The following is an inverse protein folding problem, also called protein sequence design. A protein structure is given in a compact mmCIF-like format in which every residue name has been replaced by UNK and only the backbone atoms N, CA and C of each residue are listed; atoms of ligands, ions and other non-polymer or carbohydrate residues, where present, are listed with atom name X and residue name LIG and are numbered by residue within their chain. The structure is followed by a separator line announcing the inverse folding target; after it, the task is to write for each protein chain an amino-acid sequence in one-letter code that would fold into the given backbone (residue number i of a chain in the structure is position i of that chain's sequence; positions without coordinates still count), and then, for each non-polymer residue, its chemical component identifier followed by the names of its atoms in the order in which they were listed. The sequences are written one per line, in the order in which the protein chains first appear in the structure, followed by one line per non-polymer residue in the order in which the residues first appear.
data_IF_878781813786
#
_entry.id   IF_878781813786
#
_cell.length_a   1.000
_cell.length_b   1.000
_cell.length_c   1.000
_cell.angle_alpha   90.00
_cell.angle_beta   90.00
_cell.angle_gamma   90.00
#
_symmetry.space_group_name_H-M   'P 1'
#
loop_
_entity.id
_entity.type
_entity.pdbx_description
1 polymer ?
#
# COMPACT_ATOMS: atom_id res chain seq x y z
N UNK A 1 16.38 10.82 -51.36
CA UNK A 1 17.16 10.71 -49.77
C UNK A 1 16.44 9.29 -49.44
N UNK A 2 17.55 8.02 -49.23
CA UNK A 2 16.85 7.00 -48.96
C UNK A 2 16.19 7.02 -47.73
N UNK A 3 14.71 5.97 -47.32
CA UNK A 3 14.26 5.77 -46.19
C UNK A 3 15.26 5.29 -45.12
N UNK A 4 15.29 6.03 -43.79
CA UNK A 4 16.27 5.67 -43.15
C UNK A 4 15.51 4.39 -42.54
N UNK A 5 15.83 2.74 -42.79
CA UNK A 5 15.18 1.23 -42.09
C UNK A 5 14.64 1.66 -41.19
N UNK A 6 13.29 1.56 -40.49
CA UNK A 6 12.50 1.37 -39.66
C UNK A 6 13.16 -0.17 -39.09
N UNK A 7 13.51 0.02 -38.35
CA UNK A 7 14.56 -1.60 -37.67
C UNK A 7 13.32 -1.60 -36.75
N UNK A 8 12.37 -3.11 -37.23
CA UNK A 8 11.40 -3.80 -36.93
C UNK A 8 11.77 -3.71 -35.29
N UNK A 9 10.73 -3.13 -34.56
CA UNK A 9 11.31 -3.44 -32.81
C UNK A 9 10.97 -5.21 -32.63
N UNK A 10 12.17 -5.44 -31.90
CA UNK A 10 12.03 -6.75 -31.09
C UNK A 10 10.65 -7.24 -30.66
N UNK A 11 10.21 -8.38 -31.15
CA UNK A 11 9.01 -8.90 -29.89
C UNK A 11 9.29 -9.18 -28.58
N UNK A 12 9.10 -8.52 -27.82
CA UNK A 12 8.88 -8.85 -26.30
C UNK A 12 9.78 -7.13 -25.51
N UNK A 13 10.68 -6.75 -26.46
CA UNK A 13 11.52 -5.08 -25.90
C UNK A 13 10.91 -4.81 -25.53
N UNK A 14 11.75 -4.10 -24.55
CA UNK A 14 11.41 -2.60 -23.70
C UNK A 14 11.62 -1.68 -24.26
N UNK A 15 11.11 -0.19 -24.14
CA UNK A 15 11.22 0.64 -24.60
C UNK A 15 10.49 1.83 -23.87
N UNK A 16 11.17 3.36 -24.23
CA UNK A 16 10.62 4.21 -23.23
C UNK A 16 9.43 5.18 -23.88
N UNK A 17 8.33 4.69 -22.97
CA UNK A 17 7.20 5.28 -23.36
C UNK A 17 6.32 6.64 -22.27
N UNK A 18 5.67 6.74 -22.39
CA UNK A 18 4.76 8.28 -21.75
C UNK A 18 3.46 8.09 -21.45
N UNK A 19 3.50 8.03 -20.28
CA UNK A 19 1.96 7.49 -20.24
C UNK A 19 1.24 9.28 -19.39
N UNK A 20 0.23 9.11 -19.07
CA UNK A 20 -0.92 10.51 -18.72
C UNK A 20 -1.73 9.98 -17.36
N UNK A 21 -1.22 10.07 -16.19
CA UNK A 21 -1.78 9.15 -15.37
C UNK A 21 -2.73 10.57 -14.55
N UNK A 22 -3.75 9.97 -14.13
CA UNK A 22 -4.73 11.04 -12.81
C UNK A 22 -4.16 11.43 -11.91
N UNK A 23 -3.63 10.62 -11.20
CA UNK A 23 -2.51 11.61 -9.99
C UNK A 23 -1.43 12.06 -9.88
N UNK A 24 -0.83 11.81 -11.13
CA UNK A 24 0.57 11.44 -11.13
C UNK A 24 1.25 12.47 -12.50
N UNK A 25 -0.13 12.66 -13.50
CA UNK A 25 -0.01 13.65 -14.39
C UNK A 25 1.16 12.83 -15.71
N UNK A 26 2.29 13.69 -15.92
CA UNK A 26 2.99 12.66 -17.26
C UNK A 26 3.96 12.09 -16.62
N UNK A 27 4.12 10.84 -17.02
CA UNK A 27 5.03 9.85 -16.74
C UNK A 27 5.83 9.03 -17.69
N UNK A 28 7.29 9.22 -17.61
CA UNK A 28 8.43 8.44 -18.28
C UNK A 28 7.58 6.91 -17.93
N UNK A 29 7.53 6.05 -18.39
CA UNK A 29 7.25 4.41 -18.25
C UNK A 29 7.83 3.72 -19.05
N UNK A 30 7.99 2.92 -18.47
CA UNK A 30 8.85 1.40 -19.84
C UNK A 30 8.00 0.76 -20.25
N UNK A 31 7.48 0.49 -21.67
CA UNK A 31 6.35 -0.60 -22.10
C UNK A 31 6.70 -1.39 -23.03
N UNK A 32 6.15 -2.70 -22.95
CA UNK A 32 6.86 -3.71 -23.86
C UNK A 32 6.47 -3.91 -25.29
N UNK A 33 6.89 -3.81 -26.41
CA UNK A 33 6.46 -3.96 -27.99
C UNK A 33 6.10 -5.67 -28.24
N UNK A 34 5.05 -5.84 -28.26
CA UNK A 34 4.82 -7.54 -29.07
C UNK A 34 4.11 -7.05 -29.81
N UNK A 35 4.73 -8.26 -31.31
CA UNK A 35 4.61 -8.20 -32.33
C UNK A 35 2.80 -9.06 -32.54
N UNK A 36 2.02 -7.94 -33.46
CA UNK A 36 0.79 -8.24 -34.00
C UNK A 36 -0.24 -7.74 -33.14
N UNK A 37 0.33 -6.88 -31.73
CA UNK A 37 -0.34 -6.61 -30.87
C UNK A 37 -0.26 -4.74 -30.64
N UNK A 38 1.10 -4.31 -30.37
CA UNK A 38 1.28 -3.41 -30.08
C UNK A 38 2.27 -2.68 -28.89
N UNK A 39 2.02 -1.96 -28.55
CA UNK A 39 2.97 -1.33 -27.11
C UNK A 39 1.79 -1.70 -25.63
N UNK A 40 2.56 -2.33 -25.01
CA UNK A 40 1.49 -2.92 -23.70
C UNK A 40 2.54 -2.50 -22.45
N UNK A 41 1.74 -1.93 -21.33
CA UNK A 41 2.05 -1.59 -20.28
C UNK A 41 2.49 -3.16 -19.28
N UNK A 42 3.93 -3.37 -19.24
CA UNK A 42 5.19 -4.57 -19.25
C UNK A 42 6.21 -3.70 -19.35
N UNK A 43 6.77 -4.12 -17.90
CA UNK A 43 8.10 -3.67 -17.23
C UNK A 43 9.25 -5.05 -17.05
N UNK A 44 9.56 -5.49 -18.08
CA UNK A 44 10.76 -6.65 -17.74
C UNK A 44 11.77 -6.13 -17.29
N UNK A 45 12.37 -4.77 -17.09
CA UNK A 45 13.18 -4.39 -16.18
C UNK A 45 12.83 -4.46 -14.67
N UNK A 46 11.89 -4.56 -14.32
CA UNK A 46 11.16 -4.89 -12.61
C UNK A 46 10.46 -6.39 -13.33
N UNK A 47 11.07 -7.24 -13.83
CA UNK A 47 10.90 -8.82 -13.67
C UNK A 47 8.52 -8.70 -14.51
N UNK A 48 8.84 -7.58 -15.32
CA UNK A 48 7.33 -8.24 -16.32
C UNK A 48 6.28 -7.53 -15.28
N UNK A 49 6.40 -6.92 -14.14
CA UNK A 49 5.45 -5.91 -13.43
C UNK A 49 4.28 -5.62 -14.63
N UNK A 50 3.00 -5.57 -14.49
CA UNK A 50 2.45 -4.61 -15.46
C UNK A 50 0.95 -4.47 -15.12
N UNK A 51 0.30 -3.57 -16.08
CA UNK A 51 -1.02 -3.15 -15.54
C UNK A 51 -2.26 -3.25 -16.79
N UNK A 52 -3.22 -4.35 -16.23
CA UNK A 52 -4.58 -4.26 -17.24
C UNK A 52 -5.57 -3.57 -16.41
N UNK A 53 -6.42 -3.90 -17.62
CA UNK A 53 -7.97 -3.43 -16.94
C UNK A 53 -8.08 -5.01 -16.89
N UNK A 54 -8.84 -4.63 -15.67
CA UNK A 54 -9.85 -5.91 -14.93
C UNK A 54 -11.28 -6.36 -15.32
N UNK A 55 -11.86 -5.27 -16.48
CA UNK A 55 -12.88 -5.86 -16.73
C UNK A 55 -14.54 -5.48 -16.92
N UNK A 56 -14.38 -4.79 -15.07
CA UNK A 56 -15.50 -4.50 -14.61
C UNK A 56 -15.42 -5.41 -13.76
N UNK A 57 -14.64 -7.20 -13.25
CA UNK A 57 -14.76 -7.79 -12.45
C UNK A 57 -15.34 -7.58 -10.82
N UNK A 58 -16.52 -8.32 -10.76
CA UNK A 58 -17.24 -8.20 -9.39
C UNK A 58 -17.50 -9.57 -8.85
N UNK A 59 -17.16 -9.84 -7.81
CA UNK A 59 -17.62 -10.94 -6.88
C UNK A 59 -19.07 -11.71 -6.97
N UNK A 60 -19.62 -10.33 -7.07
CA UNK A 60 -20.82 -10.91 -6.80
C UNK A 60 -21.92 -11.25 -8.07
N UNK A 61 -21.35 -10.69 -9.32
CA UNK A 61 -22.23 -10.20 -10.24
C UNK A 61 -21.32 -11.66 -11.47
N UNK A 62 -21.94 -12.82 -12.09
CA UNK A 62 -21.49 -13.58 -12.69
C UNK A 62 -20.87 -12.81 -14.21
N UNK A 63 -21.51 -12.18 -14.68
CA UNK A 63 -20.99 -10.94 -16.10
C UNK A 63 -20.11 -10.09 -15.53
N UNK A 64 -18.88 -10.02 -16.77
CA UNK A 64 -17.56 -9.52 -16.64
C UNK A 64 -16.82 -9.87 -18.05
N UNK A 65 -16.14 -8.81 -18.29
CA UNK A 65 -15.30 -8.93 -19.39
C UNK A 65 -13.78 -9.90 -19.86
N UNK A 66 -13.72 -10.06 -18.46
CA UNK A 66 -12.47 -10.67 -18.06
C UNK A 66 -11.38 -9.61 -18.21
N UNK A 67 -10.29 -9.88 -17.72
CA UNK A 67 -8.91 -9.13 -17.61
C UNK A 67 -8.41 -9.03 -18.83
N UNK A 68 -8.15 -7.43 -19.39
CA UNK A 68 -7.22 -7.48 -20.53
C UNK A 68 -6.15 -6.50 -20.71
N UNK A 69 -4.83 -6.67 -21.38
CA UNK A 69 -3.68 -5.55 -21.47
C UNK A 69 -4.37 -4.73 -21.66
N UNK A 70 -3.78 -3.24 -21.89
CA UNK A 70 -3.43 -1.89 -21.83
C UNK A 70 -3.01 -2.24 -23.09
N UNK A 71 -3.45 -1.92 -24.40
CA UNK A 71 -2.47 -1.52 -25.55
C UNK A 71 -2.56 -0.44 -26.33
N UNK A 72 -1.27 0.15 -26.91
CA UNK A 72 -1.48 1.13 -27.84
C UNK A 72 -0.86 0.90 -29.10
N UNK A 73 -0.93 1.71 -30.07
CA UNK A 73 -0.23 1.68 -31.33
C UNK A 73 0.95 2.41 -31.01
N UNK A 74 1.44 3.45 -30.41
CA UNK A 74 2.16 3.94 -30.12
C UNK A 74 2.91 3.66 -28.48
N UNK A 75 4.14 4.50 -28.42
CA UNK A 75 4.64 4.46 -26.78
C UNK A 75 4.11 5.26 -25.75
N UNK A 76 2.59 5.75 -26.24
CA UNK A 76 1.93 6.45 -25.39
C UNK A 76 0.86 5.92 -24.89
N UNK A 77 0.26 6.19 -23.14
CA UNK A 77 -0.56 5.89 -22.98
C UNK A 77 -1.50 6.66 -22.34
N UNK A 78 -2.68 6.65 -21.87
CA UNK A 78 -3.75 7.57 -21.44
C UNK A 78 -3.84 9.10 -21.67
N UNK A 79 -4.95 9.48 -21.15
CA UNK A 79 -4.62 10.75 -21.78
C UNK A 79 -5.19 12.05 -20.09
N UNK A 80 -4.34 11.24 -19.00
CA UNK A 80 -4.55 12.32 -17.76
C UNK A 80 -6.43 12.61 -17.06
N UNK A 81 -7.03 11.77 -18.08
CA UNK A 81 -8.98 12.31 -17.44
C UNK A 81 -9.16 10.92 -16.56
N UNK A 82 -9.86 10.95 -15.56
CA UNK A 82 -10.18 10.18 -14.60
C UNK A 82 -11.60 9.41 -15.09
N UNK A 83 -11.61 9.22 -16.44
CA UNK A 83 -13.03 9.05 -17.52
C UNK A 83 -12.05 7.58 -18.26
N UNK A 84 -10.48 7.83 -18.51
CA UNK A 84 -9.75 6.96 -19.06
C UNK A 84 -9.35 6.15 -18.26
N UNK A 85 -9.61 4.85 -18.42
CA UNK A 85 -9.06 3.16 -17.78
C UNK A 85 -7.57 3.21 -18.05
N UNK A 86 -6.79 3.82 -19.43
CA UNK A 86 -5.69 3.93 -19.34
C UNK A 86 -4.72 4.47 -18.71
N UNK A 87 -5.74 5.97 -18.38
CA UNK A 87 -4.60 6.78 -17.53
C UNK A 87 -4.98 6.54 -15.80
N UNK A 88 -5.62 5.22 -15.54
CA UNK A 88 -5.33 4.57 -14.47
C UNK A 88 -4.80 3.73 -13.96
N UNK A 89 -5.28 2.85 -15.59
CA UNK A 89 -3.83 1.90 -15.68
C UNK A 89 -2.34 2.81 -15.65
N UNK A 90 -2.00 3.54 -15.54
CA UNK A 90 -0.38 4.11 -15.98
C UNK A 90 -0.48 4.57 -14.47
N UNK A 91 -1.28 5.39 -13.25
CA UNK A 91 -1.06 5.54 -12.10
C UNK A 91 -1.04 4.24 -11.45
N UNK A 92 -1.53 2.77 -11.58
CA UNK A 92 -1.72 2.03 -11.10
C UNK A 92 0.06 1.15 -11.52
N UNK A 93 0.26 1.35 -12.48
CA UNK A 93 1.91 0.62 -13.05
C UNK A 93 2.63 1.70 -12.68
N UNK A 94 2.51 2.48 -12.29
CA UNK A 94 3.75 3.80 -11.54
C UNK A 94 3.60 3.43 -10.14
N UNK A 95 2.55 2.94 -9.55
CA UNK A 95 2.63 2.83 -8.01
C UNK A 95 2.83 1.41 -7.99
N UNK A 96 3.13 0.37 -8.49
CA UNK A 96 3.61 -0.90 -8.61
C UNK A 96 4.81 -0.90 -9.27
N UNK A 97 5.67 0.14 -9.96
CA UNK A 97 7.00 0.05 -10.16
C UNK A 97 7.76 0.93 -8.94
N UNK A 98 7.23 1.94 -8.13
CA UNK A 98 7.71 2.41 -6.90
C UNK A 98 7.53 1.73 -5.56
N UNK A 99 6.62 0.51 -5.24
CA UNK A 99 6.51 -0.43 -4.73
C UNK A 99 7.30 -1.10 -4.84
N UNK A 100 7.75 -1.64 -6.07
CA UNK A 100 8.95 -3.07 -6.15
C UNK A 100 10.51 -1.70 -6.12
N UNK A 101 10.51 -0.78 -6.32
CA UNK A 101 11.94 -0.09 -6.47
C UNK A 101 12.37 0.47 -4.27
N UNK A 102 11.11 0.67 -3.95
CA UNK A 102 11.20 0.46 -2.86
C UNK A 102 11.60 -0.44 -2.10
N UNK A 103 10.97 -1.15 -2.46
CA UNK A 103 11.33 -2.86 -1.49
C UNK A 103 12.69 -3.72 -2.00
N UNK A 104 12.84 -2.93 -3.02
CA UNK A 104 14.95 -3.40 -3.97
C UNK A 104 15.72 -3.01 -3.15
N UNK A 105 15.47 -1.48 -3.20
CA UNK A 105 16.19 -0.17 -2.40
C UNK A 105 16.61 -0.21 -1.01
N UNK A 106 15.47 -0.11 -0.53
CA UNK A 106 15.49 0.26 1.14
C UNK A 106 16.08 -1.47 1.58
N UNK A 107 15.35 -2.82 1.39
CA UNK A 107 14.88 -3.53 1.80
C UNK A 107 15.79 -5.20 1.10
N UNK A 108 16.91 -4.61 0.44
CA UNK A 108 17.14 -5.70 -0.63
C UNK A 108 15.89 -7.24 -1.06
N UNK A 109 15.08 -6.79 -1.41
CA UNK A 109 13.88 -7.47 -1.63
C UNK A 109 13.61 -7.64 -2.89
N UNK A 110 13.80 -9.45 -3.22
CA UNK A 110 13.48 -9.13 -5.19
C UNK A 110 12.15 -9.08 -5.38
N UNK A 111 11.15 -8.29 -5.44
CA UNK A 111 9.76 -8.72 -5.91
C UNK A 111 8.60 -8.90 -4.54
N UNK A 112 7.55 -9.26 -4.90
CA UNK A 112 6.48 -9.24 -3.97
C UNK A 112 6.80 -11.10 -2.98
N UNK A 113 7.87 -11.69 -3.60
CA UNK A 113 7.68 -12.99 -2.74
C UNK A 113 9.19 -13.07 -2.47
N UNK A 114 10.26 -12.31 -2.92
CA UNK A 114 11.74 -12.16 -2.78
C UNK A 114 12.05 -13.38 -3.52
N UNK A 115 11.87 -13.68 -5.18
CA UNK A 115 11.73 -14.41 -5.99
C UNK A 115 12.14 -13.88 -7.23
N UNK A 116 11.56 -12.52 -7.18
CA UNK A 116 11.36 -11.73 -7.65
C UNK A 116 10.09 -12.48 -9.21
N UNK A 117 9.45 -12.86 -8.97
CA UNK A 117 8.24 -13.12 -9.35
C UNK A 117 7.24 -12.40 -10.12
N UNK A 118 6.96 -12.61 -11.40
CA UNK A 118 6.10 -10.67 -12.19
C UNK A 118 4.69 -11.03 -11.23
N UNK A 119 4.24 -9.57 -11.10
CA UNK A 119 2.87 -9.36 -11.27
C UNK A 119 2.41 -8.19 -11.75
N UNK A 120 0.83 -8.30 -11.51
CA UNK A 120 0.06 -7.73 -12.37
C UNK A 120 -1.11 -6.37 -12.18
N UNK A 121 -1.61 -5.69 -12.02
CA UNK A 121 -2.28 -4.58 -11.12
C UNK A 121 -3.18 -4.26 -12.06
N UNK A 122 -4.36 -4.57 -11.50
CA UNK A 122 -5.76 -4.53 -12.38
C UNK A 122 -6.61 -3.25 -11.83
N UNK A 123 -6.69 -2.30 -13.34
CA UNK A 123 -7.40 -1.23 -13.03
C UNK A 123 -9.31 -2.05 -13.05
N UNK A 124 -9.93 -0.60 -12.90
CA UNK A 124 -11.13 -0.82 -13.41
C UNK A 124 -12.37 -2.58 -12.70
N UNK A 125 -11.87 -2.98 -11.25
CA UNK A 125 -12.62 -3.55 -10.53
C UNK A 125 -13.82 -3.23 -10.03
N UNK A 126 -14.65 -4.01 -10.15
CA UNK A 126 -16.08 -3.25 -9.28
C UNK A 126 -16.59 -4.30 -8.33
N UNK A 127 -15.69 -4.36 -7.02
CA UNK A 127 -16.34 -4.93 -6.65
C UNK A 127 -17.38 -4.20 -5.31
N UNK A 128 -18.72 -4.38 -5.63
CA UNK A 128 -19.95 -3.92 -4.65
C UNK A 128 -20.93 -4.86 -4.53
N UNK A 129 -21.02 -5.39 -2.97
CA UNK A 129 -22.08 -5.50 -2.20
C UNK A 129 -23.07 -5.15 -2.82
N UNK A 130 -24.59 -5.27 -2.62
CA UNK A 130 -25.39 -4.55 -3.24
C UNK A 130 -25.48 -3.04 -2.21
N UNK A 131 -25.78 -2.02 -2.63
CA UNK A 131 -25.22 -0.98 -1.95
C UNK A 131 -24.16 -0.26 -1.23
N UNK A 132 -22.83 -0.75 -1.74
CA UNK A 132 -22.01 -0.39 -1.68
C UNK A 132 -21.62 0.77 -2.94
N UNK A 133 -20.15 1.46 -3.04
CA UNK A 133 -19.47 2.10 -3.41
C UNK A 133 -17.73 1.81 -3.65
N UNK A 134 -17.62 1.44 -4.87
CA UNK A 134 -15.86 1.07 -4.99
C UNK A 134 -15.02 0.76 -4.11
N UNK A 135 -14.93 -0.33 -3.95
CA UNK A 135 -13.58 -0.89 -3.31
C UNK A 135 -12.26 -1.41 -3.66
N UNK A 136 -11.20 -0.88 -3.10
CA UNK A 136 -10.13 -1.46 -3.56
C UNK A 136 -9.63 -2.72 -2.83
N UNK A 137 -9.56 -3.68 -3.74
CA UNK A 137 -9.29 -5.03 -2.73
C UNK A 137 -7.68 -5.21 -3.43
N UNK A 138 -7.15 -6.01 -2.87
CA UNK A 138 -6.07 -6.98 -3.22
C UNK A 138 -6.12 -8.03 -2.86
N UNK A 139 -5.80 -9.10 -3.59
CA UNK A 139 -6.27 -10.56 -3.20
C UNK A 139 -4.67 -11.33 -4.18
N UNK A 140 -4.02 -12.15 -3.34
CA UNK A 140 -2.91 -13.41 -4.38
C UNK A 140 -3.42 -14.12 -4.91
N UNK A 141 -3.51 -14.77 -6.14
CA UNK A 141 -3.30 -15.73 -6.78
C UNK A 141 -2.56 -16.39 -7.07
N UNK A 142 -1.28 -16.76 -6.21
CA UNK A 142 -0.65 -18.08 -5.97
C UNK A 142 0.75 -17.08 -7.13
N UNK A 143 0.08 -16.06 -8.30
CA UNK A 143 1.28 -16.01 -9.37
C UNK A 143 1.11 -14.26 -9.52
N UNK A 144 0.28 -13.85 -8.81
CA UNK A 144 -0.07 -12.68 -9.51
C UNK A 144 -0.94 -11.54 -8.00
N UNK A 145 -0.32 -10.38 -7.95
CA UNK A 145 -1.06 -9.73 -6.75
C UNK A 145 -2.17 -9.02 -7.73
N UNK A 146 -3.39 -9.50 -7.90
CA UNK A 146 -4.86 -8.76 -8.28
C UNK A 146 -5.09 -7.81 -7.27
N UNK A 147 -4.45 -6.16 -7.84
CA UNK A 147 -5.40 -4.99 -7.05
C UNK A 147 -6.49 -4.86 -8.06
N UNK A 148 -7.66 -4.60 -7.25
CA UNK A 148 -8.59 -4.38 -8.06
C UNK A 148 -8.73 -2.59 -7.30
N UNK A 149 -8.82 -1.71 -8.57
CA UNK A 149 -8.84 0.05 -8.33
C UNK A 149 -10.07 -0.36 -8.54
N UNK A 150 -11.23 0.12 -8.23
CA UNK A 150 -12.59 0.39 -8.38
C UNK A 150 -12.54 1.69 -9.40
N UNK A 151 -13.40 1.61 -10.34
CA UNK A 151 -13.85 3.12 -11.14
C UNK A 151 -14.53 4.50 -10.45
N UNK A 152 -14.16 5.62 -11.46
CA UNK A 152 -14.61 6.64 -10.51
C UNK A 152 -16.43 6.47 -10.39
N UNK A 153 -17.11 6.21 -9.74
CA UNK A 153 -18.50 6.04 -9.15
C UNK A 153 -18.97 6.97 -7.74
N UNK A 154 -20.13 7.95 -8.14
CA UNK A 154 -20.50 8.77 -6.99
C UNK A 154 -19.55 9.95 -6.32
N UNK A 155 -18.18 10.08 -7.18
CA UNK A 155 -17.64 11.49 -6.50
C UNK A 155 -16.44 10.65 -5.61
N UNK A 156 -15.60 9.51 -6.43
CA UNK A 156 -14.46 8.93 -5.70
C UNK A 156 -13.54 8.79 -6.89
N UNK A 157 -12.78 9.55 -6.39
CA UNK A 157 -11.11 9.78 -7.54
C UNK A 157 -11.12 8.09 -7.31
N UNK A 158 -10.26 7.62 -8.69
CA UNK A 158 -9.35 6.07 -8.68
C UNK A 158 -8.65 6.15 -7.80
N UNK A 159 -8.53 4.81 -7.21
CA UNK A 159 -7.91 4.12 -5.96
C UNK A 159 -6.40 3.95 -6.25
N UNK A 160 -5.89 4.43 -7.72
CA UNK A 160 -4.35 3.90 -7.78
C UNK A 160 -3.75 5.07 -7.45
N UNK A 161 -3.50 5.04 -6.06
CA UNK A 161 -2.78 5.88 -5.62
C UNK A 161 -1.37 5.16 -5.16
N UNK A 162 -0.06 5.72 -4.89
CA UNK A 162 0.96 5.20 -4.14
C UNK A 162 1.01 4.42 -3.13
N UNK A 163 0.18 5.15 -2.06
CA UNK A 163 0.09 4.49 -0.65
C UNK A 163 -0.99 3.14 -0.61
N UNK A 164 -2.10 3.10 -1.57
CA UNK A 164 -3.46 2.31 -1.93
C UNK A 164 -2.72 0.99 -2.24
N UNK A 165 -2.10 1.43 -3.35
CA UNK A 165 -1.33 0.73 -4.15
C UNK A 165 0.03 -0.61 -3.54
N UNK A 166 0.79 0.46 -2.81
CA UNK A 166 1.85 0.31 -2.13
C UNK A 166 1.21 -0.41 -0.70
N UNK A 167 0.32 -0.34 -0.35
CA UNK A 167 -0.22 -0.99 1.04
C UNK A 167 -0.77 -2.39 0.38
N UNK A 168 -1.30 -2.40 -0.55
CA UNK A 168 -1.87 -3.58 -1.10
C UNK A 168 -0.54 -4.58 -1.85
N UNK A 169 0.23 -3.69 -1.96
CA UNK A 169 1.55 -4.38 -2.81
C UNK A 169 2.61 -5.18 -1.45
N UNK A 170 2.42 -4.58 -0.10
CA UNK A 170 2.55 -5.29 1.09
C UNK A 170 2.08 -5.89 2.38
N UNK A 171 0.44 -5.90 1.57
CA UNK A 171 -0.38 -6.83 2.13
C UNK A 171 0.31 -7.92 1.42
N UNK A 172 0.10 -7.95 0.73
CA UNK A 172 1.09 -9.48 -0.01
C UNK A 172 1.84 -9.85 0.50
N UNK A 173 3.53 -8.98 1.09
CA UNK A 173 4.49 -9.36 1.56
C UNK A 173 4.07 -10.46 2.61
N UNK A 174 3.10 -10.13 3.23
CA UNK A 174 2.39 -10.37 4.58
C UNK A 174 1.36 -11.71 4.23
N UNK A 175 0.61 -11.44 3.33
CA UNK A 175 -0.19 -12.62 2.98
C UNK A 175 0.44 -13.79 2.74
N UNK A 176 1.46 -14.26 2.08
CA UNK A 176 2.59 -14.89 1.78
C UNK A 176 3.14 -16.04 3.11
N UNK A 177 3.01 -15.06 3.98
CA UNK A 177 3.50 -15.18 5.84
C UNK A 177 2.10 -15.79 6.38
N UNK A 178 1.01 -15.25 6.12
CA UNK A 178 -0.25 -15.19 7.32
C UNK A 178 -1.31 -15.24 6.25
N UNK A 179 -1.39 -16.53 5.46
CA UNK A 179 -3.00 -16.09 4.54
C UNK A 179 -4.30 -16.16 5.24
N UNK A 180 -4.12 -16.34 6.53
CA UNK A 180 -5.87 -16.35 7.47
C UNK A 180 -5.40 -15.70 8.92
N UNK A 181 -5.26 -14.18 8.90
CA UNK A 181 -5.32 -13.25 9.77
C UNK A 181 -6.40 -13.67 10.77
N UNK A 182 -7.17 -14.19 10.71
CA UNK A 182 -8.65 -14.35 11.33
C UNK A 182 -8.98 -12.73 11.25
N UNK A 183 -9.90 -12.22 12.81
CA UNK A 183 -10.42 -10.81 12.85
C UNK A 183 -9.93 -10.30 14.66
N UNK A 184 -10.13 -8.68 14.23
CA UNK A 184 -10.00 -8.08 15.39
C UNK A 184 -8.07 -7.52 15.57
N UNK A 185 -7.57 -8.20 16.04
CA UNK A 185 -6.04 -7.88 16.55
C UNK A 185 -5.33 -8.43 15.18
N UNK A 186 -5.23 -9.31 14.80
CA UNK A 186 -4.65 -9.60 13.71
C UNK A 186 -5.04 -9.39 12.44
N UNK A 187 -6.00 -9.12 12.29
CA UNK A 187 -6.31 -8.27 10.76
C UNK A 187 -5.73 -6.44 11.19
N UNK A 188 -6.01 -6.35 12.57
CA UNK A 188 -5.22 -5.16 12.36
C UNK A 188 -3.91 -4.50 12.20
N UNK A 189 -3.12 -5.97 12.95
CA UNK A 189 -1.52 -6.24 12.36
C UNK A 189 -1.27 -5.98 11.15
N UNK A 190 -2.44 -6.70 10.49
CA UNK A 190 -2.01 -7.07 8.73
C UNK A 190 -2.11 -5.71 8.42
N UNK A 191 -2.87 -5.38 8.68
CA UNK A 191 -3.68 -3.77 7.70
C UNK A 191 -2.75 -2.65 7.83
N UNK A 192 -2.00 -3.15 9.13
CA UNK A 192 -0.91 -1.69 9.68
C UNK A 192 0.24 -1.70 9.29
N UNK A 193 0.73 -2.89 9.17
CA UNK A 193 1.84 -3.39 8.28
C UNK A 193 1.95 -3.26 6.75
N UNK A 194 0.29 -3.56 6.21
CA UNK A 194 0.37 -2.64 4.69
C UNK A 194 0.52 -1.23 4.38
N UNK A 195 -0.60 -0.55 5.47
CA UNK A 195 -0.78 1.06 5.51
C UNK A 195 0.65 1.56 5.59
N UNK A 196 1.90 1.24 6.75
CA UNK A 196 2.90 1.46 7.27
C UNK A 196 4.17 1.67 5.52
N UNK A 197 4.18 0.47 4.79
CA UNK A 197 4.28 0.04 4.25
C UNK A 197 4.04 0.98 3.01
N UNK A 198 2.51 1.61 2.63
CA UNK A 198 2.26 2.28 1.56
C UNK A 198 2.63 3.42 2.04
N UNK A 199 2.56 4.40 2.75
CA UNK A 199 3.27 5.41 3.44
C UNK A 199 4.81 5.08 3.26
N UNK A 200 5.62 4.13 3.42
CA UNK A 200 6.72 4.53 3.16
C UNK A 200 7.52 4.60 1.97
N UNK A 201 6.42 3.94 0.96
CA UNK A 201 6.83 4.11 -0.30
C UNK A 201 6.50 5.39 -1.13
N UNK A 202 5.27 5.81 -0.52
CA UNK A 202 4.86 7.29 -0.73
C UNK A 202 5.90 8.10 -0.45
N UNK A 203 6.17 8.45 0.53
CA UNK A 203 7.10 9.21 1.02
C UNK A 203 9.16 8.82 0.60
N UNK A 204 8.95 7.32 0.03
CA UNK A 204 10.04 7.24 -0.88
C UNK A 204 9.96 7.82 -2.61
N UNK A 205 8.82 7.75 -2.95
CA UNK A 205 8.78 7.88 -4.25
C UNK A 205 8.77 9.63 -4.15
N UNK A 206 8.54 10.30 -3.37
CA UNK A 206 8.64 11.70 -3.68
C UNK A 206 7.71 12.67 -4.62
N UNK A 207 7.03 11.99 -4.49
CA UNK A 207 6.00 12.89 -6.15
C UNK A 207 5.62 14.18 -5.62
N UNK A 208 5.99 15.07 -6.70
CA UNK A 208 5.56 16.09 -6.18
C UNK A 208 3.85 16.49 -6.32
N UNK A 209 3.13 15.83 -6.43
CA UNK A 209 1.66 15.42 -6.70
C UNK A 209 0.87 14.87 -5.69
N UNK A 210 2.37 14.07 -4.84
CA UNK A 210 1.73 12.95 -3.77
C UNK A 210 2.92 13.08 -3.14
N UNK A 211 2.80 14.01 -2.03
CA UNK A 211 4.17 14.23 -1.51
C UNK A 211 3.93 13.69 -0.13
N UNK A 212 4.98 12.60 0.46
CA UNK A 212 4.96 11.60 1.56
C UNK A 212 4.28 12.52 3.09
N UNK A 213 3.04 11.40 2.94
CA UNK A 213 2.38 11.72 4.52
C UNK A 213 1.81 10.76 4.66
N UNK A 214 1.03 10.81 6.15
CA UNK A 214 0.30 9.72 7.41
C UNK A 214 -1.06 9.40 6.83
N UNK A 215 -1.66 10.26 6.10
CA UNK A 215 -2.95 9.93 5.75
C UNK A 215 -3.15 8.70 4.27
N UNK A 216 -3.83 7.91 4.35
CA UNK A 216 -3.98 6.87 3.21
C UNK A 216 -5.55 7.43 2.70
N UNK A 217 -4.61 7.32 1.10
CA UNK A 217 -5.81 7.49 0.20
C UNK A 217 -6.11 8.57 0.09
N UNK A 218 -6.07 9.91 0.39
CA UNK A 218 -5.81 11.32 0.55
C UNK A 218 -6.40 11.89 -1.02
N UNK A 219 -5.32 11.47 -2.20
CA UNK A 219 -5.19 11.59 -3.40
C UNK A 219 -7.22 10.90 -3.77
N UNK A 220 -7.43 9.92 -3.66
CA UNK A 220 -8.51 9.23 -4.12
C UNK A 220 -10.10 9.50 -3.23
N UNK A 221 -9.74 10.26 -2.25
CA UNK A 221 -10.98 10.64 -1.38
C UNK A 221 -10.56 11.61 -0.53
N UNK A 222 -11.30 12.87 -0.63
CA UNK A 222 -11.54 14.05 0.23
C UNK A 222 -11.03 13.43 2.10
N UNK A 223 -10.05 14.08 2.37
CA UNK A 223 -10.27 14.03 4.23
C UNK A 223 -9.05 12.24 4.21
N UNK A 224 -8.95 11.43 3.56
CA UNK A 224 -8.43 9.81 3.11
C UNK A 224 -8.74 8.81 3.60
N UNK A 225 -8.69 7.86 3.72
CA UNK A 225 -9.16 6.93 3.86
C UNK A 225 -9.07 6.36 5.67
N UNK A 226 -7.81 6.85 6.00
CA UNK A 226 -7.47 6.46 7.20
C UNK A 226 -6.10 7.38 7.51
N UNK A 227 -6.29 7.85 8.95
CA UNK A 227 -4.96 8.66 9.07
C UNK A 227 -4.11 7.99 10.21
N UNK A 228 -3.17 7.29 10.22
CA UNK A 228 -1.89 6.75 10.72
C UNK A 228 -1.81 7.42 12.29
N UNK A 229 -1.50 8.35 12.08
CA UNK A 229 -1.33 9.49 13.81
C UNK A 229 -2.88 8.92 14.99
N UNK A 230 -4.12 9.43 13.79
CA UNK A 230 -4.98 9.11 14.96
C UNK A 230 -6.32 8.92 13.86
N UNK A 231 -6.38 7.21 13.89
CA UNK A 231 -7.87 6.84 13.00
C UNK A 231 -8.64 7.35 12.79
N UNK A 232 -9.32 7.44 14.68
CA UNK A 232 -10.83 7.88 15.02
C UNK A 232 -11.47 9.00 14.77
N UNK A 233 -10.54 9.95 13.68
CA UNK A 233 -10.95 11.06 13.03
C UNK A 233 -12.65 10.48 11.69
N UNK A 234 -12.19 9.24 11.60
CA UNK A 234 -12.87 8.76 11.19
C UNK A 234 -14.48 8.77 11.50
N UNK A 235 -14.48 8.70 13.12
CA UNK A 235 -15.66 8.64 13.79
C UNK A 235 -15.83 7.40 14.11
N UNK A 236 -14.87 6.22 13.41
CA UNK A 236 -15.49 4.66 13.76
C UNK A 236 -14.31 4.20 14.12
N UNK A 237 -13.14 4.25 14.56
CA UNK A 237 -11.98 3.72 14.82
C UNK A 237 -11.84 4.03 16.22
N UNK A 238 -11.14 3.03 16.90
CA UNK A 238 -10.52 3.09 18.03
C UNK A 238 -9.33 4.18 18.32
N UNK A 239 -9.72 5.20 19.30
CA UNK A 239 -8.64 5.88 19.44
C UNK A 239 -6.90 5.09 19.82
N UNK A 240 -7.51 4.00 20.94
CA UNK A 240 -6.33 3.79 21.90
C UNK A 240 -6.83 1.90 21.95
N UNK A 241 -5.95 1.01 22.18
CA UNK A 241 -5.92 -0.09 22.46
C UNK A 241 -6.92 -0.79 23.74
N UNK A 242 -8.41 -1.54 23.10
CA UNK A 242 -8.70 -1.59 24.27
C UNK A 242 -8.15 -2.90 25.57
N UNK A 243 -8.63 -2.55 26.73
CA UNK A 243 -8.38 -3.12 27.54
C UNK A 243 -8.08 -4.87 27.62
N UNK A 244 -8.91 -5.69 27.07
CA UNK A 244 -9.67 -6.31 26.67
C UNK A 244 -8.93 -6.69 25.31
N UNK A 245 -8.52 -6.19 24.93
CA UNK A 245 -8.08 -6.46 23.09
C UNK A 245 -9.48 -6.18 22.39
N UNK A 246 -8.83 -6.50 20.77
CA UNK A 246 -10.49 -6.31 20.03
C UNK A 246 -11.00 -8.39 19.98
N UNK A 247 -11.95 -8.27 19.97
CA UNK A 247 -12.64 -9.54 20.00
C UNK A 247 -12.77 -10.09 18.77
N UNK A 248 -11.93 -11.40 18.56
CA UNK A 248 -11.62 -11.94 17.32
C UNK A 248 -13.90 -12.32 16.72
N UNK A 249 -14.36 -11.99 17.83
CA UNK A 249 -15.43 -13.37 17.47
C UNK A 249 -16.79 -11.88 17.04
N UNK A 250 -16.49 -10.85 17.10
CA UNK A 250 -17.45 -9.67 16.83
C UNK A 250 -17.27 -9.24 15.25
N UNK A 251 -18.56 -9.73 15.10
CA UNK A 251 -18.69 -9.56 13.03
C UNK A 251 -18.77 -8.08 13.27
N UNK A 252 -19.00 -6.76 13.89
CA UNK A 252 -18.93 -5.87 13.53
C UNK A 252 -18.00 -5.51 13.10
N UNK A 253 -18.22 -4.43 12.29
CA UNK A 253 -17.80 -3.44 11.32
C UNK A 253 -16.45 -3.03 11.80
N UNK A 254 -16.55 -2.42 13.27
CA UNK A 254 -15.66 -1.95 14.02
C UNK A 254 -14.50 -2.68 14.14
N UNK A 255 -14.37 -3.86 14.33
CA UNK A 255 -13.57 -4.61 14.73
C UNK A 255 -12.65 -5.57 13.38
N UNK A 256 -13.10 -5.27 12.10
CA UNK A 256 -12.36 -4.88 10.94
C UNK A 256 -11.19 -4.44 10.60
N UNK A 257 -9.72 -5.72 9.96
CA UNK A 257 -8.87 -4.61 10.47
C UNK A 257 -8.85 -3.17 9.69
N UNK A 258 -9.93 -2.77 8.98
CA UNK A 258 -9.60 -1.37 8.62
C UNK A 258 -9.68 -0.50 9.53
N UNK A 259 -10.29 -0.32 10.67
CA UNK A 259 -10.61 0.21 11.91
C UNK A 259 -9.73 -0.28 13.25
N UNK A 260 -9.59 -1.44 13.22
CA UNK A 260 -8.63 -1.68 14.42
C UNK A 260 -7.24 -1.70 13.68
N UNK A 261 -6.63 -1.81 12.76
CA UNK A 261 -5.07 -1.29 12.38
C UNK A 261 -4.95 0.26 12.90
N UNK A 262 -6.05 1.02 13.08
CA UNK A 262 -5.45 2.59 13.54
C UNK A 262 -4.23 2.43 14.80
N UNK A 263 -3.83 1.22 15.92
CA UNK A 263 -3.51 0.97 16.83
C UNK A 263 -1.89 0.66 16.77
N UNK A 264 -1.72 -0.12 14.96
CA UNK A 264 -0.56 -0.22 14.70
C UNK A 264 -0.08 0.65 14.00
N UNK A 265 -1.02 1.67 13.60
CA UNK A 265 -0.67 2.77 12.44
C UNK A 265 -0.14 3.74 13.26
N UNK A 266 -0.71 4.08 14.46
CA UNK A 266 -0.40 4.93 15.64
C UNK A 266 1.24 4.45 16.28
N UNK A 267 1.00 3.45 16.78
CA UNK A 267 2.27 2.96 17.31
C UNK A 267 3.64 3.08 16.20
N UNK A 268 3.62 2.88 14.67
CA UNK A 268 4.57 2.89 13.92
C UNK A 268 4.57 4.49 13.94
N UNK A 269 3.35 5.74 13.87
CA UNK A 269 3.79 7.24 13.48
C UNK A 269 4.42 7.12 14.64
N UNK A 270 4.24 7.17 16.19
CA UNK A 270 5.21 7.70 17.13
C UNK A 270 6.21 7.24 17.34
N UNK A 271 7.14 5.95 16.54
CA UNK A 271 7.95 5.69 16.62
C UNK A 271 9.36 6.21 15.25
N UNK A 272 8.30 6.39 14.24
CA UNK A 272 9.02 7.54 13.15
C UNK A 272 9.23 8.71 13.51
N UNK A 273 7.89 9.43 14.16
CA UNK A 273 7.96 11.06 14.59
C UNK A 273 7.55 11.31 15.63
N UNK A 274 7.70 10.48 16.66
CA UNK A 274 7.69 11.32 18.04
C UNK A 274 6.34 11.26 18.35
N UNK A 275 5.70 12.14 19.31
CA UNK A 275 4.10 13.16 19.58
C UNK A 275 4.24 14.06 19.19
N UNK A 276 4.99 14.74 17.58
CA UNK A 276 4.28 15.85 16.80
C UNK A 276 3.52 15.81 15.94
N UNK A 277 2.50 16.78 16.28
CA UNK A 277 1.92 16.85 15.35
C UNK A 277 1.47 17.80 13.65
N UNK A 278 0.88 16.61 13.11
CA UNK A 278 1.28 16.64 11.43
C UNK A 278 0.81 18.08 11.43
N UNK A 279 1.67 19.03 10.05
CA UNK A 279 1.05 20.23 9.91
C UNK A 279 -0.05 20.45 9.31
N UNK A 280 -1.21 21.27 9.86
CA UNK A 280 -1.98 21.80 9.29
C UNK A 280 -3.24 20.51 9.86
N UNK A 281 -2.90 19.49 10.53
CA UNK A 281 -3.72 18.32 11.12
C UNK A 281 -5.13 19.25 12.08
N UNK A 282 -4.31 20.25 12.93
CA UNK A 282 -4.87 21.16 13.96
C UNK A 282 -4.84 20.42 15.53
N UNK A 283 -4.71 18.86 15.58
CA UNK A 283 -4.22 18.25 16.51
C UNK A 283 -2.96 18.63 17.65
N UNK A 284 -2.98 18.46 18.52
CA UNK A 284 -2.06 18.82 19.79
C UNK A 284 -1.12 17.23 20.20
N UNK A 285 -0.48 16.95 20.56
CA UNK A 285 0.71 16.13 20.73
C UNK A 285 -0.06 15.39 22.03
N UNK A 286 -0.71 15.63 22.69
CA UNK A 286 -1.57 14.96 24.10
C UNK A 286 -2.71 14.06 23.09
N UNK A 287 -3.09 14.65 21.94
CA UNK A 287 -4.27 13.90 21.45
C UNK A 287 -3.59 12.80 20.26
N UNK A 288 -2.39 12.39 20.52
CA UNK A 288 -1.65 10.92 19.53
C UNK A 288 -1.49 10.33 20.68
N UNK A 289 -0.97 10.47 21.76
CA UNK A 289 -1.14 9.30 22.97
C UNK A 289 -2.01 9.09 23.59
N UNK A 290 -2.15 7.72 24.29
CA UNK A 290 -2.87 7.05 24.67
C UNK A 290 -2.58 7.18 26.73
N UNK A 291 -2.01 7.25 26.63
CA UNK A 291 -1.02 7.01 28.29
C UNK A 291 -0.75 8.63 28.67
N UNK A 292 -0.39 9.81 27.62
CA UNK A 292 -0.26 10.51 28.32
C UNK A 292 1.06 11.23 27.90
N UNK A 293 2.16 10.58 27.24
CA UNK A 293 3.46 10.23 26.90
C UNK A 293 3.80 11.01 25.53
N UNK A 294 3.63 12.70 25.68
CA UNK A 294 4.22 13.85 25.04
C UNK A 294 5.31 13.63 24.78
N UNK A 295 6.21 13.52 25.83
CA UNK A 295 7.56 13.89 25.64
C UNK A 295 8.45 12.22 24.66
N UNK A 296 7.90 11.49 23.65
CA UNK A 296 8.27 10.65 22.75
C UNK A 296 9.00 11.25 21.30
N UNK A 297 10.16 10.98 21.41
CA UNK A 297 10.69 11.20 20.25
C UNK A 297 10.94 10.09 19.34
N UNK A 298 10.74 10.73 18.27
CA UNK A 298 10.78 9.40 17.06
C UNK A 298 12.86 9.30 16.61
N UNK A 299 12.62 7.94 16.13
CA UNK A 299 14.18 7.14 15.75
C UNK A 299 14.12 7.50 14.46
N UNK A 300 12.91 8.03 13.53
CA UNK A 300 13.16 8.44 11.97
C UNK A 300 12.51 7.29 10.96
N UNK A 301 11.96 7.72 10.41
CA UNK A 301 11.11 6.68 9.04
C UNK A 301 12.26 5.21 8.76
N UNK A 302 13.27 5.51 8.40
CA UNK A 302 13.89 4.57 8.07
C UNK A 302 14.64 3.58 9.01
N UNK A 303 14.53 3.80 10.04
CA UNK A 303 14.47 2.69 11.42
C UNK A 303 13.26 2.37 11.75
N UNK A 304 12.28 2.74 11.92
CA UNK A 304 11.24 2.61 11.89
C UNK A 304 10.57 1.47 10.87
N UNK A 305 10.58 1.51 9.75
CA UNK A 305 10.63 1.20 8.65
C UNK A 305 11.69 -0.72 8.38
N UNK A 306 13.00 -0.29 8.51
CA UNK A 306 13.72 -1.52 8.54
C UNK A 306 12.80 -2.63 10.19
N UNK A 307 12.44 -2.24 11.48
CA UNK A 307 11.93 -3.12 12.64
C UNK A 307 10.65 -3.63 11.69
N UNK A 308 9.72 -2.66 11.17
CA UNK A 308 8.60 -3.12 10.47
C UNK A 308 8.81 -3.89 9.45
N UNK A 309 9.97 -3.79 8.65
CA UNK A 309 10.00 -4.98 7.90
C UNK A 309 10.39 -6.00 8.09
N UNK A 310 11.31 -6.38 9.12
CA UNK A 310 11.44 -7.39 10.17
C UNK A 310 10.16 -7.91 10.92
N UNK A 311 9.62 -7.49 11.19
CA UNK A 311 7.87 -7.70 11.74
C UNK A 311 7.60 -8.42 10.84
N UNK A 312 7.06 -7.90 9.40
CA UNK A 312 6.26 -8.55 8.10
C UNK A 312 7.29 -9.85 7.67
N UNK A 313 7.98 -9.95 8.16
CA UNK A 313 8.94 -11.06 7.17
C UNK A 313 9.62 -12.06 8.21
N UNK A 314 9.81 -11.92 9.33
CA UNK A 314 11.35 -12.48 9.97
C UNK A 314 10.48 -12.92 11.21
N UNK A 315 9.31 -11.89 12.17
CA UNK A 315 8.94 -12.05 13.50
C UNK A 315 7.33 -12.46 13.78
N UNK A 316 6.99 -12.15 12.41
CA UNK A 316 5.59 -12.24 12.39
C UNK A 316 4.96 -13.90 12.25
N UNK A 317 4.35 -14.49 13.42
CA UNK A 317 3.74 -15.81 13.24
C UNK A 317 2.10 -15.64 12.76
N UNK A 318 1.71 -16.44 12.59
CA UNK A 318 0.11 -16.45 11.89
C UNK A 318 -0.75 -15.85 13.63
N UNK A 319 -1.77 -14.83 13.00
CA UNK A 319 -2.68 -14.50 13.69
C UNK A 319 -2.00 -13.50 15.28
N UNK A 320 -0.71 -13.09 15.16
CA UNK A 320 -0.67 -11.89 15.99
C UNK A 320 -1.75 -11.00 16.92
N UNK A 321 -1.49 -11.31 18.08
CA UNK A 321 -2.39 -10.20 18.77
C UNK A 321 -1.35 -9.06 18.88
N UNK A 322 -1.54 -7.37 19.04
CA UNK A 322 -1.19 -6.56 19.49
C UNK A 322 -0.25 -6.79 20.61
N UNK A 323 -0.54 -7.18 21.70
CA UNK A 323 0.62 -6.99 22.55
C UNK A 323 1.56 -8.57 21.91
N UNK A 324 1.70 -9.57 21.33
CA UNK A 324 2.72 -10.11 20.75
C UNK A 324 3.13 -9.37 19.73
N UNK A 325 2.60 -8.34 18.35
CA UNK A 325 3.44 -7.22 18.03
C UNK A 325 3.96 -6.80 18.33
N UNK A 326 4.30 -6.15 19.67
CA UNK A 326 4.75 -5.37 20.44
C UNK A 326 6.01 -6.08 20.83
N UNK A 327 5.86 -6.98 21.12
CA UNK A 327 6.79 -7.94 21.87
C UNK A 327 8.31 -8.70 20.28
N UNK A 328 7.10 -8.60 19.24
CA UNK A 328 7.86 -9.09 17.84
C UNK A 328 8.57 -7.83 17.28
N UNK A 329 8.64 -6.83 17.86
CA UNK A 329 9.05 -5.27 17.31
C UNK A 329 9.63 -4.96 17.83
N UNK A 330 9.72 -5.38 19.17
CA UNK A 330 10.99 -5.07 20.10
C UNK A 330 12.04 -5.92 19.94
N UNK A 331 11.86 -7.05 19.76
CA UNK A 331 12.67 -8.50 19.24
C UNK A 331 13.37 -8.16 17.99
N UNK A 332 12.52 -7.64 16.72
CA UNK A 332 13.26 -7.10 15.50
C UNK A 332 14.53 -5.79 16.14
N UNK A 333 13.90 -4.98 16.61
CA UNK A 333 14.62 -3.74 16.95
C UNK A 333 16.01 -3.97 17.35
N UNK A 334 15.84 -5.12 18.72
CA UNK A 334 17.16 -6.32 19.45
C UNK A 334 17.76 -6.55 18.51
N UNK A 335 17.32 -7.41 17.26
CA UNK A 335 18.15 -7.89 16.45
C UNK A 335 18.82 -7.03 15.36
N UNK A 336 18.07 -5.75 14.96
CA UNK A 336 18.98 -4.90 14.19
C UNK A 336 20.02 -3.95 15.00
N UNK A 337 19.81 -3.56 16.19
CA UNK A 337 20.52 -2.51 16.92
C UNK A 337 20.84 -2.71 18.16
N UNK A 338 20.92 -4.14 18.87
CA UNK A 338 21.40 -4.95 20.05
C UNK A 338 20.23 -4.50 21.12
N UNK A 339 20.41 -5.75 21.73
CA UNK A 339 19.62 -6.30 22.94
C UNK A 339 19.37 -4.74 23.54
N UNK A 340 17.95 -4.45 24.30
CA UNK A 340 17.87 -3.05 24.97
C UNK A 340 19.06 -2.16 24.43
N UNK A 341 18.68 -1.89 23.17
CA UNK A 341 19.28 -0.74 22.23
C UNK A 341 18.28 0.28 22.74
N UNK A 342 18.19 1.93 22.13
CA UNK A 342 17.81 3.22 22.35
C UNK A 342 16.57 2.54 21.37
N UNK A 343 16.79 2.15 20.36
CA UNK A 343 15.28 1.50 19.52
C UNK A 343 14.25 0.40 20.07
N UNK A 344 15.15 0.08 20.40
CA UNK A 344 13.76 -1.33 21.13
C UNK A 344 13.19 -0.93 22.46
N UNK A 345 13.73 0.00 23.20
CA UNK A 345 13.35 0.97 24.28
C UNK A 345 11.99 1.80 23.20
N UNK A 346 12.71 2.68 22.45
CA UNK A 346 11.36 3.27 21.74
C UNK A 346 10.65 2.37 21.15
N UNK A 347 10.71 1.52 20.13
CA UNK A 347 9.60 0.85 20.23
C UNK A 347 8.55 0.54 21.14
N UNK A 348 9.35 0.04 22.60
CA UNK A 348 8.18 -0.67 23.64
C UNK A 348 7.80 0.91 24.03
N UNK A 349 8.08 1.84 23.98
CA UNK A 349 7.77 3.41 24.20
C UNK A 349 6.59 3.57 23.50
N UNK A 350 6.67 3.51 21.96
CA UNK A 350 5.72 3.90 21.03
C UNK A 350 4.66 3.37 21.23
N UNK A 351 4.72 1.69 21.34
CA UNK A 351 3.33 0.94 22.12
C UNK A 351 2.86 0.85 22.88
N UNK A 352 3.29 1.51 23.90
CA UNK A 352 2.40 1.96 25.22
C UNK A 352 1.99 3.00 25.36
N UNK A 353 2.16 3.99 24.28
CA UNK A 353 1.92 5.39 23.68
C UNK A 353 0.36 5.00 23.12
N UNK A 354 0.57 4.01 21.91
CA UNK A 354 -0.40 3.52 21.49
C UNK A 354 -1.23 2.91 22.20
N UNK A 355 -1.23 2.63 23.74
CA UNK A 355 -2.33 1.85 24.57
C UNK A 355 -1.80 0.28 24.69
N UNK A 356 -0.79 -0.22 24.21
CA UNK A 356 -0.35 -1.28 23.74
C UNK A 356 0.39 -1.56 25.09
N UNK A 357 0.05 -2.51 26.10
CA UNK A 357 0.73 -2.70 27.16
C UNK A 357 1.68 -4.29 26.86
#
# INVERSE_FOLDING_TARGET
MPATSNASQPNGSVVSGTGHGVHYGTLPIPVQYTAGVGYELIDNTRNGISSSDGGGFNRYYATYRGPQQFVSPTTSFGDGSAASLSSMGVDAYYAMQRSWDYFKLVHARNGLDARNRRATVYSHVVDLAPGRKTTGYSYWSGTTVLLGIGDAAAGIEPLATLDIVGSMYAANIVYNTDPDPGRGDSQGVRSSIADVFGTLIEFHAAHPNDPGDYVIGELAYPGGLRHMYRQNLDGKSFVCYPARGFDPNDESPAYSGEYTSGIGNRAFYLLAEGATAPAGSGLSADQLVCNGDTAIVGIGRAKAGAIWYRLATTEKTSQLTYPQARAATIRAAEALYGVKSAEARAVARAWSAAGVK
#
